data_IF_606982839046
#
_entry.id   IF_606982839046
#
_cell.length_a   1.000
_cell.length_b   1.000
_cell.length_c   1.000
_cell.angle_alpha   90.00
_cell.angle_beta   90.00
_cell.angle_gamma   90.00
#
_symmetry.space_group_name_H-M   'P 1'
#
loop_
_entity.id
_entity.type
_entity.pdbx_description
1 polymer ?
#
# COMPACT_ATOMS: atom_id res chain seq x y z
N UNK A 1 17.66 66.88 11.87
CA UNK A 1 18.46 65.90 11.03
C UNK A 1 19.62 65.64 12.76
N UNK A 2 19.25 64.37 12.44
CA UNK A 2 19.86 63.51 13.31
C UNK A 2 20.29 62.33 13.02
N UNK A 3 21.25 61.50 12.18
CA UNK A 3 21.38 60.37 12.38
C UNK A 3 21.42 59.39 13.78
N UNK A 4 20.86 58.02 13.50
CA UNK A 4 20.63 57.43 14.55
C UNK A 4 21.15 55.61 13.53
N UNK A 5 22.41 55.07 14.31
CA UNK A 5 22.67 53.89 13.58
C UNK A 5 21.75 52.52 14.25
N UNK A 6 21.54 51.94 13.29
CA UNK A 6 20.99 50.42 13.54
C UNK A 6 22.02 49.77 14.14
N UNK A 7 21.60 49.28 15.61
CA UNK A 7 22.40 48.24 15.98
C UNK A 7 21.60 46.33 15.11
N UNK A 8 22.68 45.72 14.98
CA UNK A 8 22.45 44.46 14.34
C UNK A 8 22.05 43.35 15.55
N UNK A 9 20.64 42.43 15.54
CA UNK A 9 20.71 41.86 16.41
C UNK A 9 21.08 40.37 15.85
N UNK A 10 21.57 39.57 16.82
CA UNK A 10 22.14 38.07 16.53
C UNK A 10 21.35 37.26 15.66
N UNK A 11 20.90 36.62 14.93
CA UNK A 11 20.19 35.12 14.15
C UNK A 11 20.71 34.18 15.51
N UNK A 12 19.68 33.43 16.42
CA UNK A 12 19.25 32.22 16.41
C UNK A 12 20.65 30.92 16.50
N UNK A 13 20.98 30.29 17.42
CA UNK A 13 21.82 29.39 17.12
C UNK A 13 21.05 28.01 16.36
N UNK A 14 22.29 27.26 15.23
CA UNK A 14 21.75 26.43 14.75
C UNK A 14 20.52 25.20 15.66
N UNK A 15 19.77 24.69 15.16
CA UNK A 15 19.08 23.37 15.76
C UNK A 15 19.64 22.34 16.18
N UNK A 16 19.21 21.93 17.06
CA UNK A 16 20.02 20.63 18.02
C UNK A 16 20.23 19.57 17.18
N UNK A 17 21.78 19.02 17.03
CA UNK A 17 22.44 17.55 16.40
C UNK A 17 21.11 16.39 16.58
N UNK A 18 20.44 15.97 16.22
CA UNK A 18 19.53 14.78 15.65
C UNK A 18 20.50 13.72 16.65
N UNK A 19 20.46 12.75 17.71
CA UNK A 19 21.11 11.82 18.14
C UNK A 19 22.13 10.86 17.10
N UNK A 20 22.92 9.98 16.79
CA UNK A 20 23.05 9.34 15.81
C UNK A 20 22.64 8.22 16.63
N UNK A 21 22.42 7.56 15.52
CA UNK A 21 21.31 6.54 15.95
C UNK A 21 22.87 4.79 16.59
N UNK A 22 22.03 4.40 17.36
CA UNK A 22 22.58 3.13 17.96
C UNK A 22 23.30 2.30 17.34
N UNK A 23 24.67 2.25 17.34
CA UNK A 23 25.33 1.58 16.45
C UNK A 23 25.27 -0.49 16.99
N UNK A 24 25.09 -0.61 18.11
CA UNK A 24 25.17 -1.54 18.51
C UNK A 24 24.34 -2.36 17.96
N UNK A 25 22.21 -2.00 18.09
CA UNK A 25 21.00 -2.09 17.12
C UNK A 25 21.59 -2.76 16.13
N UNK A 26 22.24 -1.94 15.06
CA UNK A 26 22.76 -2.12 13.83
C UNK A 26 23.10 -3.49 13.71
N UNK A 27 24.84 -3.91 14.33
CA UNK A 27 25.65 -5.03 14.29
C UNK A 27 24.55 -6.07 14.73
N UNK A 28 23.80 -5.90 15.61
CA UNK A 28 22.58 -7.15 16.49
C UNK A 28 21.71 -7.73 15.39
N UNK A 29 21.30 -6.66 14.36
CA UNK A 29 20.19 -7.02 13.25
C UNK A 29 21.34 -7.58 11.79
N UNK A 30 22.22 -7.05 11.81
CA UNK A 30 23.28 -7.52 10.84
C UNK A 30 24.12 -9.32 11.47
N UNK A 31 24.32 -9.18 12.16
CA UNK A 31 24.54 -10.77 12.62
C UNK A 31 23.34 -11.32 12.74
N UNK A 32 22.08 -11.27 13.26
CA UNK A 32 20.78 -12.35 12.64
C UNK A 32 20.42 -12.56 11.35
N UNK A 33 20.81 -11.55 10.73
CA UNK A 33 20.10 -11.56 8.83
C UNK A 33 21.49 -12.38 8.43
N UNK A 34 22.67 -12.52 8.65
CA UNK A 34 24.10 -13.35 8.35
C UNK A 34 23.79 -14.42 9.27
N UNK A 35 22.79 -14.46 10.02
CA UNK A 35 22.87 -15.83 10.54
C UNK A 35 21.87 -17.17 10.06
N UNK A 36 20.80 -16.28 9.43
CA UNK A 36 19.57 -16.73 9.02
C UNK A 36 19.52 -16.80 7.18
N UNK A 37 20.86 -16.40 6.38
CA UNK A 37 20.52 -16.35 5.10
C UNK A 37 20.88 -18.13 4.64
N UNK A 38 19.84 -18.79 4.47
CA UNK A 38 19.65 -19.73 3.62
C UNK A 38 20.36 -18.97 2.07
N UNK A 39 21.52 -19.82 1.83
CA UNK A 39 21.78 -19.23 0.03
C UNK A 39 20.18 -18.39 -0.15
N UNK A 40 20.27 -17.12 -1.01
CA UNK A 40 19.48 -16.27 -1.61
C UNK A 40 19.55 -17.44 -3.32
N UNK A 41 18.61 -17.68 -3.61
CA UNK A 41 17.88 -18.93 -4.61
C UNK A 41 17.84 -17.68 -5.98
N UNK A 42 17.76 -16.66 -5.76
CA UNK A 42 17.57 -15.76 -6.53
C UNK A 42 18.15 -14.62 -6.84
N UNK A 43 19.30 -14.24 -7.31
CA UNK A 43 20.26 -13.11 -7.70
C UNK A 43 19.09 -12.06 -8.55
N UNK A 44 18.65 -11.15 -8.67
CA UNK A 44 18.22 -10.27 -9.72
C UNK A 44 17.55 -9.16 -9.52
N UNK A 45 17.19 -8.25 -10.48
CA UNK A 45 16.23 -7.28 -10.13
C UNK A 45 14.71 -7.58 -9.90
N UNK A 46 13.66 -7.19 -9.32
CA UNK A 46 12.47 -7.58 -9.02
C UNK A 46 11.35 -7.84 -10.48
N UNK A 47 11.87 -7.28 -11.73
CA UNK A 47 11.47 -7.61 -12.72
C UNK A 47 11.97 -9.00 -13.82
N UNK A 48 13.28 -9.54 -13.10
CA UNK A 48 13.13 -11.03 -13.59
C UNK A 48 12.62 -11.88 -12.83
N UNK A 49 12.35 -11.75 -11.24
CA UNK A 49 11.32 -12.77 -10.22
C UNK A 49 9.99 -12.92 -11.36
N UNK A 50 9.73 -11.51 -11.75
CA UNK A 50 8.28 -11.69 -12.34
C UNK A 50 8.13 -12.25 -13.33
N UNK A 51 9.20 -12.56 -14.42
CA UNK A 51 9.09 -13.45 -15.78
C UNK A 51 8.97 -14.74 -15.16
N UNK A 52 10.13 -14.95 -14.12
CA UNK A 52 10.20 -16.29 -13.37
C UNK A 52 8.81 -17.57 -13.09
N UNK A 53 7.74 -15.83 -12.73
CA UNK A 53 6.53 -16.64 -11.73
C UNK A 53 6.96 -16.80 -10.37
N UNK A 54 8.41 -16.16 -9.83
CA UNK A 54 8.74 -16.37 -8.33
C UNK A 54 8.23 -15.18 -7.41
N UNK A 55 7.72 -14.27 -8.07
CA UNK A 55 7.94 -12.72 -7.38
C UNK A 55 7.07 -12.62 -5.97
N UNK A 56 7.68 -11.98 -5.71
CA UNK A 56 7.14 -12.22 -3.97
C UNK A 56 6.53 -10.50 -3.45
N UNK A 57 5.60 -10.14 -3.43
CA UNK A 57 4.91 -9.04 -2.60
C UNK A 57 4.62 -8.39 -0.99
N UNK A 58 4.51 -7.86 -0.58
CA UNK A 58 4.56 -7.24 0.36
C UNK A 58 3.47 -6.50 0.68
N UNK A 59 2.17 -6.79 0.82
CA UNK A 59 0.74 -6.15 1.01
C UNK A 59 0.96 -5.27 2.31
N UNK A 60 1.19 -3.52 2.27
CA UNK A 60 1.16 -3.15 3.61
C UNK A 60 -0.12 -2.54 3.79
N UNK A 61 -1.10 -2.45 2.97
CA UNK A 61 -2.59 -2.23 3.09
C UNK A 61 -2.70 -1.00 2.40
N UNK A 62 -3.76 -0.86 1.47
CA UNK A 62 -3.91 0.62 0.40
C UNK A 62 -4.79 1.44 1.61
N UNK A 63 -5.23 1.03 2.65
CA UNK A 63 -5.75 1.62 3.59
C UNK A 63 -5.12 2.37 4.70
N UNK A 64 -3.87 1.64 5.13
CA UNK A 64 -3.33 1.38 6.08
C UNK A 64 -2.03 2.76 6.22
N UNK A 65 -1.87 3.64 7.10
CA UNK A 65 -1.39 4.76 6.87
C UNK A 65 -0.34 5.02 8.05
N UNK A 66 -0.56 4.18 9.26
CA UNK A 66 1.07 3.88 10.40
C UNK A 66 2.21 3.93 9.64
N UNK A 67 2.97 5.19 9.70
CA UNK A 67 3.95 5.82 9.17
C UNK A 67 5.37 4.85 9.53
N UNK A 68 5.12 4.68 11.16
CA UNK A 68 6.25 3.79 11.83
C UNK A 68 6.53 2.43 11.58
N UNK A 69 4.86 1.61 11.61
CA UNK A 69 5.18 0.33 11.10
C UNK A 69 4.95 -0.17 9.75
N UNK A 70 4.70 0.96 8.69
CA UNK A 70 5.26 0.51 7.74
C UNK A 70 6.65 0.92 7.04
N UNK A 71 7.59 1.89 7.82
CA UNK A 71 8.58 1.62 7.91
C UNK A 71 9.44 0.33 8.25
N UNK A 72 9.37 -0.05 9.38
CA UNK A 72 9.60 -1.25 10.09
C UNK A 72 9.55 -2.36 8.96
N UNK A 73 7.96 -2.69 8.61
CA UNK A 73 7.62 -3.74 7.51
C UNK A 73 8.70 -3.71 6.64
N UNK A 74 8.68 -2.45 5.94
CA UNK A 74 9.61 -2.36 4.39
C UNK A 74 11.08 -2.66 4.71
N UNK A 75 11.87 -2.19 5.78
CA UNK A 75 12.99 -2.75 6.31
C UNK A 75 12.86 -4.20 6.63
N UNK A 76 12.30 -4.85 7.36
CA UNK A 76 12.34 -6.31 7.45
C UNK A 76 11.98 -7.30 6.17
N UNK A 77 10.68 -6.61 5.48
CA UNK A 77 10.76 -7.54 4.03
C UNK A 77 11.88 -6.94 3.10
N UNK A 78 12.43 -5.75 3.21
CA UNK A 78 13.65 -6.19 2.19
C UNK A 78 14.72 -6.75 2.30
N UNK A 79 15.22 -7.02 3.93
CA UNK A 79 16.12 -7.58 4.55
C UNK A 79 15.71 -9.69 3.61
N UNK A 80 14.66 -9.52 3.85
CA UNK A 80 13.95 -10.99 3.59
C UNK A 80 14.00 -11.19 1.74
N UNK A 81 14.38 -10.13 1.40
CA UNK A 81 14.44 -10.37 -0.36
C UNK A 81 12.61 -10.09 -0.99
N UNK A 82 12.31 -9.43 -0.30
CA UNK A 82 10.74 -9.36 -1.17
C UNK A 82 11.03 -8.62 -2.93
N UNK A 83 10.37 -8.88 -3.70
CA UNK A 83 10.46 -8.10 -4.75
C UNK A 83 9.82 -6.87 -4.67
N UNK A 84 9.09 -6.96 -4.28
CA UNK A 84 7.94 -5.76 -4.22
C UNK A 84 7.37 -5.09 -2.33
N UNK A 85 7.67 -3.67 -2.35
CA UNK A 85 6.05 -3.30 -0.88
C UNK A 85 5.60 -2.28 -1.79
N UNK A 86 3.97 -2.92 -1.71
CA UNK A 86 3.00 -2.07 -1.81
C UNK A 86 2.34 -1.74 -0.60
N UNK A 87 2.24 -0.26 -0.64
CA UNK A 87 1.43 0.59 0.13
C UNK A 87 0.14 1.56 0.45
N UNK A 88 -0.24 2.23 1.05
CA UNK A 88 -1.12 3.40 1.21
C UNK A 88 -0.41 4.61 0.03
N UNK A 89 -1.18 5.14 -1.00
CA UNK A 89 -0.84 6.39 -1.86
C UNK A 89 -1.26 7.70 -1.02
N UNK A 90 -0.28 7.83 0.29
CA UNK A 90 0.36 8.82 1.07
C UNK A 90 1.09 9.41 0.95
N UNK A 91 1.98 10.50 1.15
CA UNK A 91 3.54 11.23 1.12
C UNK A 91 3.69 10.47 2.27
N UNK A 92 3.15 10.68 3.24
CA UNK A 92 4.17 10.17 4.52
C UNK A 92 4.42 8.64 4.53
N UNK A 93 3.53 7.54 4.34
CA UNK A 93 3.81 6.71 4.09
C UNK A 93 4.85 6.15 3.02
N UNK A 94 4.43 6.75 1.98
CA UNK A 94 5.76 6.61 0.76
C UNK A 94 7.04 6.67 1.21
N UNK A 95 7.38 7.70 2.08
CA UNK A 95 8.71 8.34 2.48
C UNK A 95 8.92 7.20 3.53
N UNK A 96 8.02 6.60 4.27
CA UNK A 96 8.27 5.97 5.60
C UNK A 96 8.71 4.49 4.86
N UNK A 97 8.40 3.99 3.80
CA UNK A 97 8.44 2.79 3.14
C UNK A 97 9.80 2.79 2.55
N UNK A 98 9.95 4.08 2.03
CA UNK A 98 11.25 4.28 0.99
C UNK A 98 12.36 3.98 2.20
N UNK A 99 12.16 5.06 3.49
CA UNK A 99 13.21 4.98 4.23
C UNK A 99 13.65 3.45 4.62
N UNK A 100 12.75 2.50 5.11
CA UNK A 100 12.49 1.38 5.19
C UNK A 100 13.93 0.21 4.49
N UNK A 101 13.05 0.65 3.42
CA UNK A 101 14.20 0.08 2.01
C UNK A 101 15.78 0.50 2.33
N UNK A 102 15.72 1.82 2.60
CA UNK A 102 17.12 2.23 2.60
C UNK A 102 17.94 1.86 3.57
N UNK A 103 16.88 1.53 4.74
CA UNK A 103 18.10 1.03 5.84
C UNK A 103 18.17 -0.01 5.83
N UNK A 104 17.11 -0.97 5.04
CA UNK A 104 17.30 -2.32 4.76
C UNK A 104 19.08 -2.41 3.90
N UNK A 105 19.47 -1.33 2.69
CA UNK A 105 20.44 -1.31 2.35
C UNK A 105 21.53 -0.95 2.94
N UNK A 106 21.97 -0.04 3.84
CA UNK A 106 22.53 0.42 4.90
C UNK A 106 22.73 -0.77 5.96
N UNK A 107 22.48 -1.63 6.13
CA UNK A 107 22.17 -2.59 7.20
C UNK A 107 22.93 -3.87 6.60
N UNK A 108 22.54 -4.33 5.46
CA UNK A 108 23.24 -5.31 4.38
C UNK A 108 24.34 -5.55 4.08
N UNK A 109 25.02 -4.19 3.83
CA UNK A 109 25.80 -3.37 3.25
C UNK A 109 25.63 -3.71 1.63
N UNK A 110 24.47 -3.20 0.92
CA UNK A 110 23.77 -3.45 -0.03
C UNK A 110 23.00 -4.52 -0.27
N UNK A 111 21.83 -4.56 -0.58
CA UNK A 111 20.71 -5.42 -0.70
C UNK A 111 21.20 -6.16 -2.50
N UNK A 112 21.55 -7.45 -2.09
CA UNK A 112 21.22 -8.38 -3.65
C UNK A 112 20.13 -8.09 -4.39
N UNK A 113 18.71 -7.64 -3.81
CA UNK A 113 18.07 -7.29 -4.83
C UNK A 113 17.16 -6.07 -3.99
N UNK A 114 17.40 -4.68 -4.58
CA UNK A 114 16.58 -4.01 -4.00
C UNK A 114 14.44 -3.93 -4.43
N UNK A 115 14.16 -3.99 -3.56
CA UNK A 115 12.39 -4.38 -3.97
C UNK A 115 12.12 -3.13 -4.67
N UNK A 116 10.93 -3.02 -5.45
CA UNK A 116 10.32 -1.99 -5.94
C UNK A 116 9.36 -1.38 -4.65
N UNK A 117 8.88 -0.09 -4.57
CA UNK A 117 7.72 0.33 -4.45
C UNK A 117 6.52 0.91 -4.80
N UNK A 118 5.27 -0.01 -4.43
CA UNK A 118 4.55 0.42 -5.14
C UNK A 118 3.48 1.02 -4.39
N UNK A 119 2.33 1.81 -4.63
CA UNK A 119 1.64 2.51 -4.43
C UNK A 119 0.10 2.29 -4.97
N UNK A 120 -0.83 1.80 -4.07
CA UNK A 120 -2.12 1.61 -3.90
C UNK A 120 -3.37 2.88 -4.14
N UNK A 121 -3.99 2.91 -5.51
CA UNK A 121 -5.40 3.63 -5.11
C UNK A 121 -6.34 3.04 -5.87
N UNK A 122 -7.43 3.70 -6.12
CA UNK A 122 -8.67 3.13 -6.25
C UNK A 122 -9.52 3.89 -7.59
N UNK A 123 -10.41 3.33 -8.37
CA UNK A 123 -10.93 4.36 -9.65
C UNK A 123 -12.48 4.83 -8.80
N UNK A 124 -13.01 3.60 -7.73
CA UNK A 124 -14.48 3.93 -6.96
C UNK A 124 -14.28 3.72 -5.93
N UNK A 125 -15.80 4.17 -5.23
CA UNK A 125 -16.00 4.28 -3.90
C UNK A 125 -16.92 2.94 -3.20
N UNK A 126 -16.66 2.06 -4.00
CA UNK A 126 -17.12 0.58 -3.67
C UNK A 126 -16.37 -0.08 -2.97
N UNK A 127 -14.81 -0.05 -3.19
CA UNK A 127 -13.82 -1.03 -3.05
C UNK A 127 -13.51 -0.73 -1.24
N UNK A 128 -13.85 -2.10 -0.62
CA UNK A 128 -13.75 -2.18 0.53
C UNK A 128 -12.32 -2.00 1.35
N UNK A 129 -11.11 -2.06 0.23
CA UNK A 129 -9.60 -1.58 0.65
C UNK A 129 -9.99 -0.12 1.07
N UNK A 130 -10.39 0.33 0.64
CA UNK A 130 -10.85 2.09 0.99
C UNK A 130 -11.90 2.77 1.20
N UNK A 131 -11.90 1.99 2.84
CA UNK A 131 -12.56 2.69 3.18
C UNK A 131 -12.16 2.75 5.39
N UNK A 132 -12.43 3.61 5.92
CA UNK A 132 -12.30 3.35 7.03
C UNK A 132 -13.21 3.24 8.59
N UNK A 133 -13.06 3.05 9.63
CA UNK A 133 -14.02 3.10 10.83
C UNK A 133 -14.26 4.30 11.33
N UNK A 134 -15.55 4.98 11.55
CA UNK A 134 -15.56 6.32 12.21
C UNK A 134 -16.70 5.90 13.00
N UNK A 135 -16.96 6.74 14.22
CA UNK A 135 -17.83 7.24 14.98
C UNK A 135 -17.52 8.47 15.82
N UNK A 136 -18.56 8.65 16.66
CA UNK A 136 -18.54 10.31 17.58
C UNK A 136 -18.27 9.41 18.35
N UNK A 137 -16.73 9.78 19.53
CA UNK A 137 -16.08 9.11 20.63
C UNK A 137 -17.11 9.64 21.72
N UNK A 138 -17.83 10.86 21.81
CA UNK A 138 -18.54 11.61 22.77
C UNK A 138 -20.04 11.15 23.03
N UNK A 139 -20.18 10.07 21.57
CA UNK A 139 -21.44 9.27 21.51
C UNK A 139 -21.79 8.07 22.31
N UNK A 140 -20.07 7.28 22.42
CA UNK A 140 -20.29 6.09 23.05
C UNK A 140 -20.59 6.32 24.63
N UNK A 141 -21.60 5.52 25.01
CA UNK A 141 -21.76 5.15 26.16
C UNK A 141 -20.65 4.80 26.86
N UNK A 142 -20.88 5.33 28.40
CA UNK A 142 -19.53 5.25 29.08
C UNK A 142 -18.97 3.64 29.88
N UNK A 143 -20.71 3.21 30.05
CA UNK A 143 -20.67 1.69 30.65
C UNK A 143 -20.32 0.85 29.42
N UNK A 144 -19.98 1.08 28.05
CA UNK A 144 -19.78 0.47 26.94
C UNK A 144 -18.51 -0.68 27.65
N UNK A 145 -18.62 -1.96 27.38
CA UNK A 145 -17.69 -2.91 26.93
C UNK A 145 -16.69 -2.63 26.17
N UNK A 146 -16.66 -2.14 25.33
CA UNK A 146 -16.26 -1.82 23.76
C UNK A 146 -15.39 -3.16 23.56
N UNK A 147 -16.34 -4.06 23.06
CA UNK A 147 -15.64 -5.03 22.21
C UNK A 147 -15.20 -4.55 20.74
N UNK A 148 -15.32 -3.38 20.24
CA UNK A 148 -14.72 -2.67 18.83
C UNK A 148 -12.91 -2.73 19.01
N UNK A 149 -12.92 -2.36 19.88
CA UNK A 149 -11.29 -1.91 20.52
C UNK A 149 -10.47 -3.49 20.55
N UNK A 150 -11.24 -4.63 21.13
CA UNK A 150 -11.01 -5.97 21.24
C UNK A 150 -10.50 -6.74 20.20
N UNK A 151 -11.56 -6.60 19.18
CA UNK A 151 -11.60 -7.06 18.25
C UNK A 151 -10.95 -6.18 16.97
N UNK A 152 -10.56 -5.24 17.09
CA UNK A 152 -8.85 -4.78 15.89
C UNK A 152 -8.33 -5.04 16.07
N UNK A 153 -7.65 -5.81 14.60
CA UNK A 153 -6.23 -6.23 14.86
C UNK A 153 -5.64 -5.19 14.64
N UNK A 154 -5.57 -4.16 14.18
CA UNK A 154 -4.63 -3.09 14.01
C UNK A 154 -4.14 -2.00 15.72
N UNK A 155 -5.36 -2.59 16.64
CA UNK A 155 -5.68 -1.53 17.86
C UNK A 155 -5.68 0.07 17.17
N UNK A 156 -6.52 0.12 16.24
CA UNK A 156 -7.17 1.28 15.48
C UNK A 156 -8.01 1.50 16.14
N UNK A 157 -8.80 1.54 17.44
CA UNK A 157 -9.64 1.72 18.10
C UNK A 157 -9.12 2.29 19.95
N UNK A 158 -9.50 3.14 19.99
CA UNK A 158 -9.34 3.52 21.29
C UNK A 158 -9.74 4.83 21.60
N UNK A 159 -11.05 4.48 23.06
CA UNK A 159 -11.18 5.85 23.13
C UNK A 159 -11.14 6.88 23.99
N UNK A 160 -10.10 6.43 24.75
CA UNK A 160 -9.41 7.07 25.60
C UNK A 160 -8.02 8.27 24.64
N UNK A 161 -7.84 7.76 23.36
CA UNK A 161 -7.44 8.59 22.42
C UNK A 161 -8.07 9.24 21.28
N UNK A 162 -9.16 9.28 21.69
CA UNK A 162 -10.19 10.13 20.50
C UNK A 162 -11.08 9.07 20.21
N UNK A 163 -11.04 7.82 19.96
CA UNK A 163 -11.68 6.92 19.30
C UNK A 163 -11.00 6.14 18.38
N UNK A 164 -11.28 6.65 16.58
CA UNK A 164 -10.78 6.08 16.01
C UNK A 164 -9.21 6.25 15.60
N UNK A 165 -8.09 5.86 15.10
CA UNK A 165 -6.74 6.57 14.86
C UNK A 165 -6.61 5.90 13.62
N UNK A 166 -7.37 7.09 12.71
CA UNK A 166 -7.68 7.30 11.43
C UNK A 166 -6.28 6.29 10.40
N UNK A 167 -4.45 6.49 10.65
CA UNK A 167 -3.67 5.59 10.29
C UNK A 167 -3.63 4.76 10.72
N UNK A 168 -3.90 4.39 11.44
CA UNK A 168 -4.16 2.24 11.50
C UNK A 168 -5.25 1.89 11.37
N UNK A 169 -6.04 2.60 10.93
CA UNK A 169 -7.09 1.64 10.57
C UNK A 169 -7.37 1.57 8.91
N UNK A 170 -7.42 -0.10 8.87
CA UNK A 170 -6.85 0.08 7.38
C UNK A 170 -8.63 -0.93 6.72
N UNK A 171 -9.98 -0.12 7.46
CA UNK A 171 -10.84 -1.06 6.64
C UNK A 171 -11.92 -2.29 6.88
N UNK A 172 -11.05 -2.90 7.69
CA UNK A 172 -11.18 -4.09 7.97
C UNK A 172 -12.84 -5.06 8.35
N UNK A 173 -13.61 -3.74 8.75
CA UNK A 173 -15.12 -4.03 9.22
C UNK A 173 -15.63 -4.73 10.51
N UNK A 174 -14.09 -5.79 10.77
CA UNK A 174 -14.87 -6.09 12.60
C UNK A 174 -15.41 -5.31 13.37
N UNK A 175 -14.69 -4.12 13.26
CA UNK A 175 -15.52 -3.52 14.33
C UNK A 175 -17.17 -3.29 14.02
N UNK A 176 -17.95 -3.27 13.40
CA UNK A 176 -19.24 -2.65 12.85
C UNK A 176 -20.07 -3.80 13.08
N UNK A 177 -20.05 -4.97 13.07
CA UNK A 177 -20.79 -5.91 13.29
C UNK A 177 -20.75 -5.82 15.26
N UNK A 178 -19.75 -5.95 15.59
CA UNK A 178 -19.23 -6.12 17.08
C UNK A 178 -20.05 -4.75 18.17
N UNK A 179 -20.26 -4.14 17.61
CA UNK A 179 -20.97 -2.48 18.12
C UNK A 179 -22.09 -2.79 18.49
N UNK A 180 -22.69 -3.23 20.21
CA UNK A 180 -23.91 -3.51 20.79
C UNK A 180 -24.59 -1.89 20.49
N UNK A 181 -24.42 -1.23 20.01
CA UNK A 181 -25.42 0.58 19.82
C UNK A 181 -25.55 0.86 18.67
N UNK A 182 -25.00 0.07 17.10
CA UNK A 182 -24.35 0.42 16.07
C UNK A 182 -24.08 2.01 15.83
N UNK A 183 -23.07 2.49 16.15
CA UNK A 183 -22.33 3.86 16.61
C UNK A 183 -21.39 3.52 15.44
N UNK A 184 -20.58 2.26 15.13
CA UNK A 184 -19.39 2.77 14.10
C UNK A 184 -19.69 2.55 12.64
N UNK A 185 -19.36 3.57 11.81
CA UNK A 185 -19.66 3.34 10.07
C UNK A 185 -18.58 3.30 9.52
N UNK A 186 -18.73 2.68 8.23
CA UNK A 186 -17.68 2.91 7.62
C UNK A 186 -18.20 3.88 6.30
N UNK A 187 -16.66 4.51 6.50
CA UNK A 187 -16.42 5.56 5.65
C UNK A 187 -15.30 5.36 4.40
N UNK A 188 -16.48 5.40 3.50
CA UNK A 188 -15.20 4.84 1.95
C UNK A 188 -14.91 6.20 1.54
N UNK A 189 -13.19 6.42 0.96
CA UNK A 189 -12.95 7.47 0.32
C UNK A 189 -12.63 6.90 -1.31
N UNK A 190 -12.18 7.80 -2.57
CA UNK A 190 -11.24 7.75 -3.41
C UNK A 190 -9.96 8.42 -3.25
N UNK A 191 -8.79 7.92 -3.59
CA UNK A 191 -7.42 8.79 -3.64
C UNK A 191 -7.49 9.73 -4.74
N UNK A 192 -6.45 11.02 -4.30
CA UNK A 192 -7.22 11.88 -5.41
C UNK A 192 -6.20 11.42 -6.40
N UNK A 193 -6.09 12.17 -7.60
CA UNK A 193 -5.65 11.66 -8.80
C UNK A 193 -4.21 12.61 -8.94
N UNK A 194 -4.30 13.79 -8.48
CA UNK A 194 -3.38 15.29 -8.41
C UNK A 194 -2.39 14.47 -7.51
N UNK A 195 -2.63 14.55 -6.36
CA UNK A 195 -1.66 13.89 -5.18
C UNK A 195 -0.96 12.69 -5.53
N UNK A 196 -1.79 11.75 -6.03
CA UNK A 196 -1.21 10.34 -6.61
C UNK A 196 -0.34 10.46 -8.19
N UNK A 197 -0.38 11.79 -8.87
CA UNK A 197 -0.15 11.53 -10.45
C UNK A 197 1.52 12.38 -9.28
N UNK A 198 1.50 13.13 -8.56
CA UNK A 198 2.68 13.57 -7.63
C UNK A 198 3.82 12.93 -6.82
N UNK A 199 3.06 11.68 -6.76
CA UNK A 199 3.50 10.45 -6.04
C UNK A 199 4.30 9.59 -7.00
N UNK A 200 3.85 9.38 -8.06
CA UNK A 200 4.37 8.34 -9.42
C UNK A 200 5.40 9.10 -9.86
N UNK A 201 5.40 10.53 -10.02
CA UNK A 201 6.72 11.41 -10.29
C UNK A 201 8.22 11.30 -9.73
N UNK A 202 7.60 10.62 -7.81
CA UNK A 202 8.90 10.68 -7.33
C UNK A 202 10.07 9.17 -7.84
N UNK A 203 11.48 9.56 -7.53
CA UNK A 203 12.32 8.85 -7.86
C UNK A 203 11.88 7.49 -7.22
N UNK A 204 11.33 7.49 -5.90
CA UNK A 204 11.39 6.20 -5.36
C UNK A 204 10.31 5.25 -5.20
N UNK A 205 9.31 5.99 -6.30
CA UNK A 205 7.71 5.20 -6.63
C UNK A 205 8.01 4.46 -7.61
N UNK A 206 7.69 3.07 -7.62
CA UNK A 206 8.37 2.40 -8.85
C UNK A 206 7.15 1.67 -9.48
N UNK A 207 6.00 1.53 -8.83
CA UNK A 207 4.88 1.05 -9.45
C UNK A 207 3.74 1.46 -9.09
N UNK A 208 2.61 1.30 -9.86
CA UNK A 208 0.84 1.83 -9.00
C UNK A 208 0.57 0.46 -9.11
N UNK A 209 -0.35 0.22 -8.13
CA UNK A 209 -1.31 -0.89 -7.92
C UNK A 209 -3.05 -0.02 -8.14
N UNK A 210 -4.04 -0.69 -9.38
CA UNK A 210 -4.83 0.61 -9.60
C UNK A 210 -6.09 -0.68 -8.94
N UNK A 211 -6.86 -0.30 -8.02
CA UNK A 211 -7.93 -1.23 -7.61
C UNK A 211 -9.24 -0.83 -8.55
N UNK A 212 -9.89 -2.04 -8.97
CA UNK A 212 -11.30 -1.58 -9.43
C UNK A 212 -12.25 -2.41 -9.47
N UNK A 213 -13.34 -2.15 -9.50
CA UNK A 213 -14.78 -3.08 -9.09
C UNK A 213 -14.88 -3.74 -10.91
N UNK A 214 -14.14 -3.43 -12.20
CA UNK A 214 -14.51 -4.15 -13.13
C UNK A 214 -15.95 -3.53 -13.62
N UNK A 215 -16.89 -3.30 -12.81
CA UNK A 215 -17.94 -2.67 -13.54
C UNK A 215 -18.39 -1.30 -13.90
N UNK A 216 -17.59 -0.83 -13.80
CA UNK A 216 -17.42 0.79 -13.91
C UNK A 216 -16.47 1.31 -15.05
N UNK A 217 -16.21 1.06 -15.79
CA UNK A 217 -15.19 1.03 -16.49
C UNK A 217 -14.42 2.62 -17.13
N UNK A 218 -15.97 3.19 -17.44
CA UNK A 218 -15.99 4.38 -17.12
C UNK A 218 -14.81 5.43 -16.40
N UNK A 219 -15.22 5.14 -14.35
CA UNK A 219 -14.37 5.73 -13.46
C UNK A 219 -12.91 5.18 -13.72
N UNK A 220 -12.38 3.69 -14.09
CA UNK A 220 -11.23 3.37 -14.30
C UNK A 220 -11.04 4.32 -15.30
N UNK A 221 -11.36 4.75 -16.56
CA UNK A 221 -10.99 5.50 -17.79
C UNK A 221 -10.94 7.31 -17.20
N UNK A 222 -11.78 7.65 -16.32
CA UNK A 222 -11.22 8.76 -15.84
C UNK A 222 -10.10 9.04 -14.45
N UNK A 223 -9.92 7.96 -14.15
CA UNK A 223 -8.70 7.95 -12.93
C UNK A 223 -7.36 7.68 -13.91
N UNK A 224 -7.75 6.93 -14.83
CA UNK A 224 -6.02 7.06 -15.91
C UNK A 224 -5.85 8.19 -16.70
N UNK A 225 -7.10 8.85 -17.11
CA UNK A 225 -6.92 10.15 -18.05
C UNK A 225 -6.85 11.33 -16.78
N UNK A 226 -6.80 10.82 -15.85
CA UNK A 226 -6.35 11.99 -14.58
C UNK A 226 -5.25 11.78 -14.18
N UNK A 227 -4.93 10.73 -13.86
CA UNK A 227 -3.47 10.26 -14.10
C UNK A 227 -2.52 10.55 -14.98
N UNK A 228 -2.84 10.62 -16.46
CA UNK A 228 -1.88 10.85 -17.54
C UNK A 228 -0.55 10.75 -17.61
N UNK A 229 0.14 11.33 -17.89
CA UNK A 229 1.85 11.05 -18.36
C UNK A 229 2.38 10.49 -16.56
N UNK A 230 2.12 10.99 -15.95
CA UNK A 230 2.90 10.04 -14.63
C UNK A 230 2.69 8.57 -14.94
N UNK A 231 1.92 7.81 -15.33
CA UNK A 231 2.19 6.07 -15.71
C UNK A 231 3.18 6.19 -15.89
N UNK A 232 3.64 6.85 -17.13
CA UNK A 232 5.13 7.14 -17.45
C UNK A 232 6.56 6.85 -16.64
N UNK A 233 6.46 7.11 -15.81
CA UNK A 233 7.26 7.05 -14.54
C UNK A 233 7.52 6.29 -13.68
N UNK A 234 6.69 5.13 -13.60
CA UNK A 234 6.85 3.86 -13.20
C UNK A 234 7.13 2.61 -13.79
N UNK A 235 7.72 1.49 -13.47
CA UNK A 235 7.88 0.40 -13.69
C UNK A 235 6.68 -0.22 -14.13
N UNK A 236 5.54 -0.63 -13.83
CA UNK A 236 4.48 -1.93 -13.89
C UNK A 236 3.39 -0.64 -13.41
N UNK A 237 2.44 -1.25 -14.01
CA UNK A 237 0.95 -0.99 -13.94
C UNK A 237 0.32 -2.30 -13.44
N UNK A 238 -0.21 -2.52 -12.10
CA UNK A 238 -1.20 -3.60 -11.32
C UNK A 238 -2.38 -3.29 -11.55
N UNK A 239 -3.28 -3.89 -11.79
CA UNK A 239 -4.78 -3.78 -12.35
C UNK A 239 -5.30 -5.00 -11.27
N UNK A 240 -5.79 -4.51 -9.86
CA UNK A 240 -6.52 -5.22 -9.03
C UNK A 240 -8.47 -5.30 -9.05
N UNK A 241 -8.43 -6.50 -9.03
CA UNK A 241 -10.35 -6.68 -9.85
C UNK A 241 -10.85 -8.06 -8.82
N UNK A 242 -11.88 -8.41 -9.12
CA UNK A 242 -12.60 -9.26 -8.08
C UNK A 242 -13.20 -9.82 -9.32
N UNK A 243 -13.26 -11.46 -8.98
CA UNK A 243 -13.98 -12.64 -10.16
C UNK A 243 -15.66 -11.69 -10.24
N UNK A 244 -15.85 -11.16 -11.95
CA UNK A 244 -17.10 -10.98 -12.10
C UNK A 244 -18.04 -12.09 -12.89
N UNK A 245 -17.87 -13.15 -12.59
CA UNK A 245 -18.07 -14.47 -13.38
C UNK A 245 -18.00 -14.17 -14.98
N UNK A 246 -19.22 -14.45 -15.84
CA UNK A 246 -18.92 -14.25 -17.03
C UNK A 246 -18.87 -12.46 -17.98
N UNK A 247 -18.95 -11.53 -16.81
CA UNK A 247 -18.02 -10.19 -17.44
C UNK A 247 -16.58 -9.93 -16.86
N UNK A 248 -15.60 -11.20 -16.48
CA UNK A 248 -14.39 -10.74 -16.17
C UNK A 248 -13.30 -10.45 -17.60
N UNK A 249 -13.87 -11.00 -18.11
CA UNK A 249 -13.12 -11.14 -19.66
C UNK A 249 -13.16 -10.10 -20.23
N UNK A 250 -14.42 -9.61 -20.48
CA UNK A 250 -14.85 -8.59 -20.94
C UNK A 250 -14.45 -7.20 -20.33
N UNK A 251 -14.97 -6.89 -19.09
CA UNK A 251 -13.73 -6.11 -17.92
C UNK A 251 -12.39 -5.59 -18.03
N UNK A 252 -11.74 -6.98 -18.31
CA UNK A 252 -10.33 -7.22 -18.39
C UNK A 252 -9.52 -6.11 -20.12
N UNK A 253 -10.75 -6.99 -20.77
CA UNK A 253 -10.11 -6.34 -21.79
C UNK A 253 -10.81 -4.46 -22.27
N UNK A 254 -11.61 -4.22 -21.87
CA UNK A 254 -12.04 -2.82 -21.70
C UNK A 254 -11.02 -1.92 -20.87
N UNK A 255 -10.47 -2.56 -19.79
CA UNK A 255 -9.33 -2.17 -19.34
C UNK A 255 -8.17 -1.83 -19.87
N UNK A 256 -8.12 -3.07 -20.08
CA UNK A 256 -6.65 -3.07 -21.43
C UNK A 256 -6.84 -2.19 -22.53
N UNK A 257 -7.89 -2.27 -22.63
CA UNK A 257 -7.43 -1.23 -24.04
C UNK A 257 -7.70 0.79 -23.55
N UNK A 258 -8.49 0.49 -22.42
CA UNK A 258 -8.24 2.09 -22.03
C UNK A 258 -6.74 2.12 -21.56
N UNK A 259 -5.45 1.13 -21.25
CA UNK A 259 -4.51 1.54 -20.74
C UNK A 259 -3.27 1.57 -22.35
N UNK A 260 -4.34 1.11 -23.14
CA UNK A 260 -3.44 0.62 -24.47
C UNK A 260 -3.53 1.92 -25.66
N UNK A 261 -2.80 2.72 -25.82
CA UNK A 261 -1.22 1.82 -27.17
C UNK A 261 0.13 2.32 -26.87
N UNK A 262 0.61 2.63 -25.76
CA UNK A 262 2.19 3.24 -25.43
C UNK A 262 2.50 2.63 -24.79
N UNK A 263 1.95 1.37 -23.82
CA UNK A 263 3.08 0.79 -22.99
C UNK A 263 3.93 -0.41 -23.57
N UNK A 264 5.18 -0.52 -22.77
CA UNK A 264 6.48 -1.13 -23.36
C UNK A 264 6.62 -2.25 -22.70
N UNK A 265 6.07 -2.42 -21.63
CA UNK A 265 6.09 -3.49 -20.28
C UNK A 265 5.02 -4.19 -20.31
N UNK A 266 4.59 -5.97 -19.58
CA UNK A 266 3.84 -6.45 -19.15
C UNK A 266 2.70 -5.80 -17.91
N UNK A 267 1.93 -5.67 -18.36
CA UNK A 267 0.90 -5.11 -16.93
C UNK A 267 0.64 -6.21 -16.37
N UNK A 268 0.35 -5.83 -14.66
CA UNK A 268 0.08 -7.15 -13.85
C UNK A 268 -1.37 -6.77 -13.38
N UNK A 269 -1.90 -8.02 -13.63
CA UNK A 269 -3.13 -8.75 -13.17
C UNK A 269 -3.07 -9.21 -11.88
N UNK A 270 -3.90 -8.40 -10.60
CA UNK A 270 -3.72 -9.19 -9.41
C UNK A 270 -5.09 -9.62 -9.43
N UNK A 271 -5.47 -10.97 -9.16
CA UNK A 271 -6.85 -11.53 -9.35
C UNK A 271 -7.32 -11.80 -7.57
N UNK A 272 -7.91 -10.70 -6.98
CA UNK A 272 -8.24 -10.59 -5.80
C UNK A 272 -9.56 -11.92 -5.46
N UNK A 273 -10.08 -12.42 -6.69
CA UNK A 273 -11.23 -13.20 -6.51
C UNK A 273 -12.28 -12.74 -5.40
N UNK A 274 -12.92 -12.59 -4.33
CA UNK A 274 -13.64 -12.22 -3.17
C UNK A 274 -12.50 -11.52 -2.23
N UNK A 275 -13.05 -10.02 -2.48
CA UNK A 275 -11.96 -8.66 -2.02
C UNK A 275 -12.13 -8.76 -0.55
N UNK A 276 -10.66 -9.28 0.34
CA UNK A 276 -10.76 -8.83 1.42
C UNK A 276 -10.86 -7.85 2.74
N UNK A 277 -12.14 -8.31 2.85
CA UNK A 277 -13.15 -6.97 3.82
C UNK A 277 -12.52 -7.11 5.34
N UNK A 278 -11.56 -7.77 5.51
CA UNK A 278 -10.82 -8.15 7.19
C UNK A 278 -11.38 -9.32 7.91
N UNK A 279 -12.75 -9.84 7.34
CA UNK A 279 -13.37 -11.12 7.92
C UNK A 279 -12.20 -12.11 7.95
N UNK A 280 -12.21 -12.90 9.15
CA UNK A 280 -11.52 -14.10 9.19
C UNK A 280 -12.15 -15.47 8.50
N UNK A 281 -13.21 -15.16 7.85
CA UNK A 281 -13.63 -16.16 7.11
C UNK A 281 -12.92 -17.12 6.00
N UNK A 282 -13.43 -18.27 5.60
CA UNK A 282 -12.90 -19.22 4.73
C UNK A 282 -13.49 -19.14 3.56
N UNK A 283 -12.70 -18.28 2.76
CA UNK A 283 -13.03 -18.17 1.41
C UNK A 283 -12.20 -17.05 0.30
N UNK A 284 -11.77 -15.61 0.95
CA UNK A 284 -11.11 -14.99 -0.07
C UNK A 284 -9.90 -15.86 -0.79
N UNK A 285 -8.93 -16.53 -0.14
CA UNK A 285 -8.05 -16.97 -1.19
C UNK A 285 -8.26 -18.58 -1.58
N UNK A 286 -9.48 -19.07 -1.15
CA UNK A 286 -9.90 -20.03 -2.01
C UNK A 286 -10.56 -19.68 -3.61
N UNK A 287 -11.39 -18.57 -3.42
CA UNK A 287 -11.57 -17.66 -4.26
C UNK A 287 -10.63 -16.90 -5.56
N UNK A 288 -9.64 -16.38 -4.66
CA UNK A 288 -8.52 -15.87 -5.92
C UNK A 288 -8.08 -17.34 -6.22
N UNK A 289 -7.75 -18.47 -5.79
CA UNK A 289 -6.99 -19.48 -6.37
C UNK A 289 -7.97 -19.82 -7.89
N UNK A 290 -9.17 -19.84 -7.39
CA UNK A 290 -9.95 -20.55 -8.28
C UNK A 290 -10.06 -19.42 -9.67
N UNK A 291 -10.32 -18.39 -9.42
CA UNK A 291 -10.16 -16.93 -10.23
C UNK A 291 -9.19 -17.06 -11.02
N UNK A 292 -7.67 -17.17 -10.33
CA UNK A 292 -6.68 -17.67 -11.28
C UNK A 292 -6.13 -18.84 -11.68
N UNK A 293 -6.78 -19.82 -11.21
CA UNK A 293 -6.87 -20.99 -12.18
C UNK A 293 -7.75 -20.97 -13.51
N UNK A 294 -8.70 -20.05 -13.26
CA UNK A 294 -9.83 -20.08 -14.44
C UNK A 294 -9.17 -19.21 -15.35
N UNK A 295 -8.20 -18.23 -14.95
CA UNK A 295 -7.94 -16.98 -16.31
C UNK A 295 -6.81 -18.00 -16.72
N UNK A 296 -5.75 -18.82 -15.97
CA UNK A 296 -4.73 -19.69 -16.48
C UNK A 296 -5.43 -20.86 -17.85
N UNK A 297 -6.98 -20.80 -17.93
CA UNK A 297 -7.15 -21.73 -18.71
C UNK A 297 -7.96 -20.98 -19.89
N UNK A 298 -7.77 -19.87 -19.86
CA UNK A 298 -8.60 -18.38 -21.31
C UNK A 298 -7.24 -18.09 -21.69
N UNK A 299 -7.52 -18.66 -23.53
CA UNK A 299 -6.72 -18.31 -24.37
C UNK A 299 -7.02 -16.74 -24.46
N UNK A 300 -7.84 -16.30 -24.70
CA UNK A 300 -8.18 -14.99 -25.47
C UNK A 300 -8.28 -13.60 -23.94
N UNK A 301 -6.86 -13.97 -22.75
CA UNK A 301 -7.09 -13.04 -22.00
C UNK A 301 -6.17 -11.66 -22.57
N UNK A 302 -6.40 -10.37 -21.79
CA UNK A 302 -5.42 -8.89 -21.98
C UNK A 302 -4.08 -9.79 -21.71
N UNK A 303 -3.20 -8.79 -22.81
CA UNK A 303 -1.94 -8.99 -22.48
C UNK A 303 -1.55 -8.87 -20.88
N UNK A 304 -0.57 -9.35 -20.56
CA UNK A 304 0.39 -9.24 -19.09
C UNK A 304 0.39 -10.28 -18.18
N UNK A 305 1.10 -10.58 -16.72
CA UNK A 305 1.17 -11.40 -15.94
C UNK A 305 -0.08 -11.44 -15.09
N UNK A 306 -0.21 -12.56 -14.48
CA UNK A 306 -1.39 -12.48 -13.64
C UNK A 306 -0.74 -13.41 -12.49
N UNK A 307 -1.61 -12.48 -11.24
CA UNK A 307 -0.94 -12.76 -9.90
C UNK A 307 -1.95 -13.24 -9.35
#
# INVERSE_FOLDING_TARGET
MLVSSASAVPLPSSPPSIPRRDDQSHRTVRTLVESIRASPSTSGPPVESLRRGDWVKLICGASFEDSADVRNLSLVYALSGVDCIDCAADSSVVTAAAEGIEAAVEVSDGLARKPWLMISVNDDETDLHFRKAEFDPEECPKDCSRPCERVCPANAIALEKGGVITERCYGCGRCLPVCPYDKIRASAYVRDATATSQLLRRPNVDAIEIHTSGRRTDLFQKLWHDLGDSTGHVKIVAVSLPNLCDLTLSAMNEIYSIMDPHFQWDNLWQLDGRPMSGDIGRGATREAIAFATEMAAVQNRPHGRFM
#
